data_IF_417709676272
#
_entry.id   IF_417709676272
#
_cell.length_a   1.000
_cell.length_b   1.000
_cell.length_c   1.000
_cell.angle_alpha   90.00
_cell.angle_beta   90.00
_cell.angle_gamma   90.00
#
_symmetry.space_group_name_H-M   'P 1'
#
loop_
_entity.id
_entity.type
_entity.pdbx_description
1 polymer ?
#
# COMPACT_ATOMS: atom_id res chain seq x y z
N UNK A 1 -33.18 -18.17 6.06
CA UNK A 1 -32.78 -17.11 5.19
C UNK A 1 -34.40 -16.55 4.51
N UNK A 2 -34.80 -15.45 4.99
CA UNK A 2 -35.86 -14.73 4.51
C UNK A 2 -35.36 -13.94 3.40
N UNK A 3 -36.20 -14.21 1.74
CA UNK A 3 -35.41 -13.51 0.90
C UNK A 3 -36.28 -12.34 1.06
N UNK A 4 -35.67 -11.05 0.83
CA UNK A 4 -36.79 -9.97 0.66
C UNK A 4 -37.11 -9.80 -1.04
N UNK A 5 -38.37 -9.46 -0.40
CA UNK A 5 -39.08 -9.31 -2.00
C UNK A 5 -38.94 -7.90 -2.56
N UNK A 6 -37.71 -7.08 -2.18
CA UNK A 6 -38.03 -5.46 -2.87
C UNK A 6 -36.16 -5.16 -2.95
N UNK A 7 -36.65 -5.20 -3.96
CA UNK A 7 -35.14 -3.94 -5.38
C UNK A 7 -34.87 -3.37 -4.00
N UNK A 8 -35.56 -2.41 -3.21
CA UNK A 8 -35.54 -0.80 -2.74
C UNK A 8 -34.42 -1.43 -1.73
N UNK A 9 -35.21 -2.60 -0.97
CA UNK A 9 -34.50 -3.01 0.78
C UNK A 9 -33.36 -3.43 -0.16
N UNK A 10 -32.95 -4.35 -0.89
CA UNK A 10 -31.63 -4.76 -1.25
C UNK A 10 -30.46 -3.62 -2.02
N UNK A 11 -30.89 -2.30 -2.49
CA UNK A 11 -29.95 -1.65 -2.65
C UNK A 11 -30.07 -0.45 -1.59
N UNK A 12 -30.59 -0.72 -0.50
CA UNK A 12 -30.73 0.25 0.92
C UNK A 12 -29.57 -0.73 1.68
N UNK A 13 -29.42 -2.05 1.53
CA UNK A 13 -28.22 -2.39 2.15
C UNK A 13 -26.82 -2.51 2.16
N UNK A 14 -26.50 -1.89 0.85
CA UNK A 14 -25.31 -1.92 0.17
C UNK A 14 -24.42 -0.64 0.58
N UNK A 15 -23.03 -0.84 0.35
CA UNK A 15 -22.11 -0.66 0.82
C UNK A 15 -21.80 1.03 0.56
N UNK A 16 -21.84 0.95 -0.76
CA UNK A 16 -21.97 2.86 -1.10
C UNK A 16 -22.21 2.80 -2.69
N UNK A 17 -23.31 4.37 -2.71
CA UNK A 17 -24.24 4.51 -3.94
C UNK A 17 -23.69 4.32 -5.17
N UNK A 18 -21.79 4.22 -5.34
CA UNK A 18 -21.77 3.46 -6.94
C UNK A 18 -21.97 2.07 -6.90
N UNK A 19 -22.43 1.45 -6.10
CA UNK A 19 -22.53 0.20 -6.18
C UNK A 19 -23.79 -0.59 -5.86
N UNK A 20 -25.02 0.95 -5.52
CA UNK A 20 -26.30 0.76 -5.20
C UNK A 20 -26.87 0.91 -6.28
N UNK A 21 -26.68 0.46 -7.60
CA UNK A 21 -27.59 0.58 -8.80
C UNK A 21 -28.45 -0.36 -9.37
N UNK A 22 -29.16 -0.64 -10.04
CA UNK A 22 -29.66 -1.44 -10.45
C UNK A 22 -30.34 -1.43 -11.90
N UNK A 23 -29.79 -2.18 -12.92
CA UNK A 23 -30.35 -1.99 -14.33
C UNK A 23 -31.46 -3.39 -14.77
N UNK A 24 -31.96 -2.91 -15.47
CA UNK A 24 -33.05 -3.79 -15.62
C UNK A 24 -33.81 -3.70 -17.33
N UNK A 25 -33.27 -4.63 -18.71
CA UNK A 25 -33.98 -4.07 -19.89
C UNK A 25 -35.31 -2.99 -20.16
N UNK A 26 -36.10 -3.58 -19.34
CA UNK A 26 -37.30 -3.28 -19.11
C UNK A 26 -38.00 -2.05 -18.41
N UNK A 27 -36.74 -1.41 -17.65
CA UNK A 27 -37.17 -0.42 -16.37
C UNK A 27 -36.00 0.56 -16.50
N UNK A 28 -34.84 0.06 -17.25
CA UNK A 28 -33.95 1.04 -17.19
C UNK A 28 -32.68 1.04 -16.25
N UNK A 29 -31.98 1.79 -16.32
CA UNK A 29 -31.52 2.13 -14.94
C UNK A 29 -32.10 2.70 -14.09
N UNK A 30 -32.00 1.82 -12.32
CA UNK A 30 -32.57 2.24 -10.90
C UNK A 30 -31.31 2.69 -10.33
N UNK A 31 -31.45 3.95 -9.87
CA UNK A 31 -30.91 4.84 -8.81
C UNK A 31 -31.92 5.24 -7.81
N UNK A 32 -31.31 4.95 -6.47
CA UNK A 32 -32.37 5.48 -5.47
C UNK A 32 -31.37 6.03 -4.85
N UNK A 33 -29.94 6.22 -4.56
CA UNK A 33 -28.98 7.04 -3.99
C UNK A 33 -27.84 7.66 -4.53
N UNK A 34 -28.17 8.13 -5.33
CA UNK A 34 -28.07 8.74 -6.62
C UNK A 34 -26.31 8.69 -6.67
N UNK A 35 -26.10 6.94 -7.30
CA UNK A 35 -24.89 6.27 -7.63
C UNK A 35 -24.16 6.98 -8.94
N UNK A 36 -25.03 7.34 -9.69
CA UNK A 36 -24.41 8.03 -10.65
C UNK A 36 -23.70 9.41 -10.97
N UNK A 37 -24.80 10.43 -9.82
CA UNK A 37 -24.24 11.28 -9.70
C UNK A 37 -22.87 11.43 -8.71
N UNK A 38 -22.26 10.59 -7.99
CA UNK A 38 -21.36 10.08 -7.08
C UNK A 38 -20.29 9.41 -8.18
N UNK A 39 -20.66 8.51 -9.08
CA UNK A 39 -19.92 7.95 -9.76
C UNK A 39 -19.33 9.01 -10.55
N UNK A 40 -20.09 10.00 -11.66
CA UNK A 40 -19.77 11.16 -12.12
C UNK A 40 -18.59 11.87 -11.65
N UNK A 41 -18.86 12.15 -10.57
CA UNK A 41 -18.27 13.17 -9.49
C UNK A 41 -17.11 12.81 -9.16
N UNK A 42 -16.31 11.12 -9.46
CA UNK A 42 -15.25 10.57 -8.44
C UNK A 42 -15.41 10.32 -7.21
N UNK A 43 -16.93 10.08 -6.41
CA UNK A 43 -16.89 10.14 -5.03
C UNK A 43 -17.26 8.54 -4.87
N UNK A 44 -16.52 8.03 -3.65
CA UNK A 44 -17.34 7.22 -2.68
C UNK A 44 -18.02 7.70 -1.72
N UNK A 45 -19.04 6.85 -1.50
CA UNK A 45 -20.01 7.68 -0.23
C UNK A 45 -21.00 6.43 0.25
N UNK A 46 -20.99 6.03 1.56
CA UNK A 46 -22.12 5.23 2.18
C UNK A 46 -23.24 5.13 1.92
N UNK A 47 -24.14 4.12 1.25
CA UNK A 47 -25.61 4.37 1.64
C UNK A 47 -26.09 4.42 3.06
N UNK A 48 -26.69 5.72 3.21
CA UNK A 48 -27.34 6.02 4.37
C UNK A 48 -26.45 6.55 5.43
N UNK A 49 -26.32 6.20 6.60
CA UNK A 49 -25.99 6.49 7.57
C UNK A 49 -24.11 5.76 7.63
N UNK A 50 -23.24 6.26 7.26
CA UNK A 50 -22.12 5.65 7.73
C UNK A 50 -21.42 4.58 8.43
N UNK A 51 -22.02 5.43 9.80
CA UNK A 51 -21.96 4.56 11.12
C UNK A 51 -22.73 3.55 11.33
N UNK A 52 -23.81 3.51 11.11
CA UNK A 52 -24.51 2.22 10.90
C UNK A 52 -24.37 1.30 10.33
N UNK A 53 -23.94 1.55 9.06
CA UNK A 53 -23.41 0.40 7.62
C UNK A 53 -21.97 -0.31 7.97
N UNK A 54 -21.10 0.45 9.48
CA UNK A 54 -19.85 -0.31 9.23
C UNK A 54 -20.02 -0.71 11.05
N UNK A 55 -20.84 -0.52 11.67
CA UNK A 55 -21.36 -1.44 12.78
C UNK A 55 -22.14 -2.69 12.11
N UNK A 56 -22.57 -2.64 10.90
CA UNK A 56 -23.30 -3.76 10.16
C UNK A 56 -22.03 -4.72 10.11
N UNK A 57 -21.35 -4.29 9.25
CA UNK A 57 -20.26 -4.99 8.66
C UNK A 57 -18.53 -4.28 8.94
N UNK A 58 -18.08 -3.88 9.84
CA UNK A 58 -16.47 -3.52 9.77
C UNK A 58 -16.20 -3.77 8.43
N UNK A 59 -16.02 -4.37 7.56
CA UNK A 59 -14.88 -4.92 6.47
C UNK A 59 -15.31 -3.82 5.41
N UNK A 60 -16.37 -3.00 5.34
CA UNK A 60 -16.61 -1.87 4.34
C UNK A 60 -15.91 -0.42 4.51
N UNK A 61 -15.62 -0.23 5.60
CA UNK A 61 -14.12 0.15 6.13
C UNK A 61 -13.39 0.51 5.33
N UNK A 62 -12.53 -0.63 5.06
CA UNK A 62 -11.53 -1.34 4.17
C UNK A 62 -12.06 -1.33 2.69
N UNK A 63 -13.48 -1.88 1.95
CA UNK A 63 -14.15 -1.56 1.16
C UNK A 63 -13.80 -0.58 0.43
N UNK A 64 -14.02 0.64 1.39
CA UNK A 64 -14.02 1.74 1.09
C UNK A 64 -13.05 2.10 0.42
N UNK A 65 -11.93 2.59 1.56
CA UNK A 65 -10.40 2.69 0.55
C UNK A 65 -9.95 1.91 -0.12
N UNK A 66 -10.82 0.47 -0.62
CA UNK A 66 -10.26 -0.13 -1.78
C UNK A 66 -10.65 0.79 -2.92
N UNK A 67 -12.00 0.81 -2.75
CA UNK A 67 -12.75 1.36 -4.06
C UNK A 67 -12.14 2.97 -4.50
N UNK A 68 -11.93 3.64 -3.02
CA UNK A 68 -10.96 5.14 -3.46
C UNK A 68 -9.72 4.85 -4.03
N UNK A 69 -9.04 3.76 -3.92
CA UNK A 69 -7.33 3.50 -4.46
C UNK A 69 -7.75 3.05 -5.85
N UNK A 70 -8.98 1.65 -5.77
CA UNK A 70 -8.46 1.39 -7.23
C UNK A 70 -9.49 2.01 -8.12
N UNK A 71 -10.44 3.13 -8.14
CA UNK A 71 -11.10 3.85 -8.84
C UNK A 71 -10.25 5.28 -9.22
N UNK A 72 -9.42 5.63 -7.98
CA UNK A 72 -9.26 6.85 -7.50
C UNK A 72 -10.25 7.80 -6.97
N UNK A 73 -10.66 7.84 -7.03
CA UNK A 73 -12.23 8.12 -6.59
C UNK A 73 -11.70 8.92 -4.94
N UNK A 74 -12.58 9.91 -4.79
CA UNK A 74 -12.51 11.18 -3.01
C UNK A 74 -13.49 10.40 -2.34
N UNK A 75 -13.13 9.51 -1.07
CA UNK A 75 -14.17 9.61 -0.12
C UNK A 75 -14.66 10.73 0.51
N UNK A 76 -16.05 10.90 0.32
CA UNK A 76 -17.39 11.71 0.79
C UNK A 76 -16.61 12.05 1.96
N UNK A 77 -16.83 13.06 2.87
CA UNK A 77 -15.95 13.79 3.85
C UNK A 77 -16.82 13.20 5.50
N UNK A 78 -18.79 12.85 5.05
CA UNK A 78 -19.18 11.94 6.23
C UNK A 78 -18.79 10.85 6.41
N UNK A 79 -18.24 10.14 4.77
CA UNK A 79 -18.38 8.74 4.95
C UNK A 79 -16.49 8.37 5.13
N UNK A 80 -15.78 9.58 5.26
CA UNK A 80 -14.23 9.21 5.52
C UNK A 80 -14.11 9.25 7.44
N UNK A 81 -14.92 10.13 7.75
CA UNK A 81 -14.88 10.46 9.10
C UNK A 81 -15.26 9.56 10.11
N UNK A 82 -16.30 8.90 9.68
CA UNK A 82 -16.80 7.32 10.21
C UNK A 82 -15.89 6.18 9.87
N UNK A 83 -15.03 6.34 9.09
CA UNK A 83 -13.87 5.48 8.73
C UNK A 83 -13.01 5.86 9.64
N UNK A 84 -12.64 7.05 9.98
CA UNK A 84 -11.42 7.43 10.74
C UNK A 84 -11.57 7.40 12.32
N UNK A 85 -12.96 7.36 12.59
CA UNK A 85 -13.38 7.17 13.93
C UNK A 85 -14.23 5.31 14.60
N UNK A 86 -14.21 5.12 13.50
CA UNK A 86 -14.92 3.26 14.01
C UNK A 86 -13.35 2.49 13.27
N UNK A 87 -12.50 2.94 12.64
CA UNK A 87 -11.10 2.05 12.37
C UNK A 87 -10.99 0.83 13.40
N UNK A 88 -11.23 0.77 14.42
CA UNK A 88 -10.67 -0.06 15.91
C UNK A 88 -11.67 -1.48 15.54
N UNK A 89 -13.13 -1.29 14.79
CA UNK A 89 -14.03 -2.29 14.58
C UNK A 89 -13.68 -3.46 13.36
N UNK A 90 -12.56 -2.83 13.14
CA UNK A 90 -11.58 -4.17 11.64
C UNK A 90 -10.70 -4.94 12.18
N UNK A 91 -10.28 -4.90 14.26
CA UNK A 91 -9.65 -5.68 14.61
C UNK A 91 -11.06 -7.10 14.86
N UNK A 92 -12.11 -7.28 14.85
CA UNK A 92 -13.43 -8.11 14.99
C UNK A 92 -13.22 -8.72 13.73
N UNK A 93 -12.68 -8.41 12.25
CA UNK A 93 -12.66 -8.94 10.82
C UNK A 93 -11.65 -9.99 10.82
N UNK A 94 -11.50 -10.97 10.18
CA UNK A 94 -10.76 -12.26 10.44
C UNK A 94 -9.97 -11.64 9.27
N UNK A 95 -8.38 -12.24 9.23
CA UNK A 95 -7.35 -12.06 8.46
C UNK A 95 -7.49 -11.88 7.22
N UNK A 96 -8.13 -12.98 6.71
CA UNK A 96 -8.04 -13.34 5.06
C UNK A 96 -9.09 -12.69 4.31
N UNK A 97 -10.01 -12.02 5.31
CA UNK A 97 -10.91 -10.90 5.00
C UNK A 97 -10.05 -9.61 4.51
N UNK A 98 -9.52 -9.18 6.10
CA UNK A 98 -8.56 -8.33 5.40
C UNK A 98 -7.95 -8.04 4.33
N UNK A 99 -6.80 -9.43 4.46
CA UNK A 99 -6.11 -9.51 3.44
C UNK A 99 -6.22 -9.62 1.98
N UNK A 100 -7.81 -9.70 1.78
CA UNK A 100 -8.62 -10.11 0.61
C UNK A 100 -8.34 -8.69 0.02
N UNK A 101 -8.86 -7.48 0.94
CA UNK A 101 -9.23 -5.81 0.78
C UNK A 101 -8.15 -5.19 0.33
N UNK A 102 -6.96 -5.56 1.40
CA UNK A 102 -5.77 -4.93 1.26
C UNK A 102 -5.11 -5.10 -0.09
N UNK A 103 -5.00 -6.62 -0.35
CA UNK A 103 -4.04 -7.00 -2.08
C UNK A 103 -4.86 -6.05 -3.01
N UNK A 104 -6.16 -5.90 -3.09
CA UNK A 104 -6.53 -4.80 -3.89
C UNK A 104 -6.30 -3.78 -3.87
N UNK A 105 -6.77 -2.67 -2.53
CA UNK A 105 -6.39 -1.56 -2.15
C UNK A 105 -4.48 -1.56 -2.63
N UNK A 106 -4.01 -2.02 -2.65
CA UNK A 106 -2.70 -2.00 -2.72
C UNK A 106 -1.96 -2.04 -4.58
N UNK A 107 -2.94 -2.42 -4.79
CA UNK A 107 -3.16 -2.49 -6.76
C UNK A 107 -3.56 -1.14 -6.88
N UNK A 108 -4.66 -0.74 -6.31
CA UNK A 108 -4.94 0.82 -7.11
C UNK A 108 -4.08 1.78 -7.46
N UNK A 109 -4.44 2.23 -8.30
CA UNK A 109 -3.39 3.72 -8.81
C UNK A 109 -3.74 5.25 -7.53
N UNK A 110 -4.72 5.24 -6.74
CA UNK A 110 -4.48 5.95 -5.68
C UNK A 110 -3.92 5.18 -4.43
N UNK A 111 -3.11 3.80 -4.46
CA UNK A 111 -2.67 3.42 -2.78
C UNK A 111 -2.17 4.05 -2.91
N UNK A 112 -1.03 5.12 -2.87
CA UNK A 112 -0.18 6.18 -1.88
C UNK A 112 -1.18 7.06 -1.44
N UNK A 113 -1.88 7.87 -1.66
CA UNK A 113 -3.18 9.19 -1.18
C UNK A 113 -3.74 8.11 0.25
N UNK A 114 -3.95 6.94 -0.20
CA UNK A 114 -4.85 6.14 0.48
C UNK A 114 -4.13 5.62 1.88
N UNK A 115 -2.76 4.88 2.23
CA UNK A 115 -1.71 4.53 2.95
C UNK A 115 -1.37 5.82 3.83
N UNK A 116 -1.07 7.25 2.87
CA UNK A 116 -1.45 8.29 3.78
C UNK A 116 -2.46 9.12 4.44
N UNK A 117 -3.29 8.97 3.37
CA UNK A 117 -4.63 9.71 4.40
C UNK A 117 -5.09 9.03 5.49
N UNK A 118 -4.99 7.91 5.39
CA UNK A 118 -5.95 6.57 6.18
C UNK A 118 -4.82 5.59 7.28
N UNK A 119 -3.29 6.38 7.24
CA UNK A 119 -2.27 6.00 7.91
C UNK A 119 -2.86 4.89 8.91
N UNK A 120 -3.69 5.74 10.08
CA UNK A 120 -4.39 4.89 11.31
C UNK A 120 -5.41 3.78 11.16
N UNK A 121 -5.77 3.54 9.91
CA UNK A 121 -6.73 2.65 9.62
C UNK A 121 -5.78 1.56 9.08
N UNK A 122 -5.02 1.51 8.38
CA UNK A 122 -3.80 0.49 8.33
C UNK A 122 -3.19 -0.10 9.15
N UNK A 123 -2.65 0.53 10.38
CA UNK A 123 -2.04 0.08 11.61
C UNK A 123 -3.29 -0.55 12.37
N UNK A 124 -4.42 -0.64 12.39
CA UNK A 124 -5.15 -1.28 12.86
C UNK A 124 -4.74 -2.94 12.56
N UNK A 125 -4.67 -3.30 11.50
CA UNK A 125 -4.08 -4.53 11.56
C UNK A 125 -2.37 -4.64 10.99
N UNK A 126 -1.78 -3.42 10.74
CA UNK A 126 -0.47 -3.62 10.92
C UNK A 126 0.41 -2.52 11.70
N UNK A 127 0.05 -2.82 12.91
CA UNK A 127 0.56 -1.69 14.02
C UNK A 127 2.04 -1.36 14.08
N UNK A 128 2.88 -2.41 13.41
CA UNK A 128 3.92 -1.93 12.96
C UNK A 128 4.21 -0.88 12.67
N UNK A 129 3.63 -0.51 11.83
CA UNK A 129 4.01 1.06 10.42
C UNK A 129 3.61 2.18 11.09
N UNK A 130 3.37 1.90 12.97
CA UNK A 130 2.97 3.02 13.60
C UNK A 130 4.58 3.73 13.92
N UNK A 131 5.79 2.73 13.80
CA UNK A 131 6.66 2.92 14.36
C UNK A 131 7.70 4.33 13.07
N UNK A 132 7.01 3.52 11.88
CA UNK A 132 7.73 5.07 11.15
C UNK A 132 6.89 6.08 10.69
N UNK A 133 5.74 6.55 11.33
CA UNK A 133 4.99 7.19 11.17
C UNK A 133 5.60 8.28 11.51
N UNK A 134 5.94 10.02 10.98
CA UNK A 134 6.65 11.01 11.54
C UNK A 134 7.55 10.50 11.72
N UNK A 135 8.51 9.41 11.75
CA UNK A 135 9.81 9.50 11.63
C UNK A 135 10.62 9.65 10.65
N UNK A 136 11.40 10.90 10.83
CA UNK A 136 12.23 11.54 10.10
C UNK A 136 14.13 10.78 10.23
N UNK A 137 14.27 10.69 9.09
CA UNK A 137 15.67 10.17 8.80
C UNK A 137 16.95 11.33 8.60
N UNK A 138 16.73 12.19 9.11
CA UNK A 138 18.09 12.94 9.23
C UNK A 138 18.94 12.76 8.61
N UNK A 139 18.90 12.01 7.20
CA UNK A 139 19.93 12.14 6.17
C UNK A 139 19.74 13.14 5.01
N UNK A 140 20.76 13.84 4.63
CA UNK A 140 20.82 14.28 3.45
C UNK A 140 20.47 13.56 1.86
N UNK A 141 20.16 12.50 1.83
CA UNK A 141 19.37 11.62 0.67
C UNK A 141 18.20 11.50 1.10
N UNK A 142 17.38 11.94 2.54
CA UNK A 142 15.99 11.63 2.44
C UNK A 142 15.21 12.60 2.80
N UNK A 143 14.55 13.20 1.76
CA UNK A 143 13.18 14.55 2.28
C UNK A 143 11.96 13.88 2.60
N UNK A 144 11.81 12.62 2.60
CA UNK A 144 10.44 12.20 3.54
C UNK A 144 11.05 11.55 4.85
N UNK A 145 9.99 11.59 5.55
CA UNK A 145 9.98 10.38 6.41
C UNK A 145 10.17 8.97 5.99
N UNK A 146 10.26 8.10 7.22
CA UNK A 146 9.85 6.30 6.74
C UNK A 146 9.02 6.38 6.36
N UNK A 147 7.68 6.57 6.97
CA UNK A 147 6.47 5.98 6.17
C UNK A 147 6.14 6.77 4.76
N UNK A 148 6.07 7.99 4.57
CA UNK A 148 6.39 8.70 2.98
C UNK A 148 7.37 7.95 2.05
N UNK A 149 8.32 7.87 2.34
CA UNK A 149 9.05 6.81 1.87
C UNK A 149 8.61 5.31 1.40
N UNK A 150 8.12 5.10 2.50
CA UNK A 150 7.38 3.42 2.26
C UNK A 150 6.28 3.51 1.46
N UNK A 151 5.18 4.39 1.31
CA UNK A 151 4.09 4.72 0.46
C UNK A 151 4.42 5.42 -1.11
N UNK A 152 5.81 6.19 -1.01
CA UNK A 152 6.36 6.16 -2.37
C UNK A 152 6.58 4.91 -3.09
N UNK A 153 7.51 4.12 -2.59
CA UNK A 153 8.02 2.46 -2.92
C UNK A 153 7.04 1.97 -3.31
N UNK A 154 5.64 2.16 -2.71
CA UNK A 154 4.51 1.36 -3.22
C UNK A 154 4.10 1.64 -4.19
N UNK A 155 3.92 2.79 -4.17
CA UNK A 155 3.32 3.54 -5.75
C UNK A 155 4.28 3.46 -7.06
N UNK A 156 5.80 3.59 -6.73
CA UNK A 156 6.22 3.00 -8.17
C UNK A 156 6.69 1.86 -8.61
N UNK A 157 6.20 0.74 -7.75
CA UNK A 157 6.19 -0.36 -8.44
C UNK A 157 4.97 -0.99 -9.22
N UNK A 158 5.42 -1.93 -9.78
CA UNK A 158 3.97 -3.02 -10.79
C UNK A 158 2.94 -3.24 -10.03
N UNK A 159 1.99 -2.79 -10.24
CA UNK A 159 0.37 -3.11 -9.36
C UNK A 159 0.04 -4.65 -8.86
N UNK A 160 1.35 -5.66 -8.46
CA UNK A 160 1.43 -7.06 -8.18
C UNK A 160 1.15 -6.57 -6.71
N UNK A 161 0.40 -7.50 -6.56
CA UNK A 161 -0.30 -7.16 -4.55
C UNK A 161 1.47 -7.10 -3.62
N UNK A 162 1.67 -8.81 -4.27
CA UNK A 162 3.33 -9.27 -3.40
C UNK A 162 4.05 -7.82 -3.50
N UNK A 163 4.53 -7.51 -4.54
CA UNK A 163 5.83 -6.59 -4.55
C UNK A 163 4.97 -5.27 -3.84
N UNK A 164 3.59 -5.21 -4.39
CA UNK A 164 3.57 -3.36 -3.23
C UNK A 164 3.26 -4.09 -1.69
N UNK A 165 3.26 -4.99 -1.35
CA UNK A 165 3.35 -5.38 0.16
C UNK A 165 4.57 -5.61 0.69
N UNK A 166 5.55 -6.49 -0.44
CA UNK A 166 7.27 -6.21 0.07
C UNK A 166 7.30 -4.29 0.47
N UNK A 167 6.84 -3.91 -0.73
CA UNK A 167 7.66 -2.13 -0.61
C UNK A 167 6.91 -2.02 0.70
N UNK A 168 5.31 -2.15 0.99
CA UNK A 168 4.80 -1.50 2.58
C UNK A 168 5.16 -1.95 3.73
N UNK A 169 6.51 -3.17 3.53
CA UNK A 169 7.31 -3.37 4.54
C UNK A 169 9.06 -3.20 4.74
N UNK A 170 9.09 -3.10 3.47
CA UNK A 170 11.07 -3.25 3.18
C UNK A 170 11.48 -2.16 4.02
N UNK A 171 11.34 -1.15 4.83
CA UNK A 171 11.68 -0.25 5.83
C UNK A 171 11.00 -0.02 7.24
N UNK A 172 10.52 -1.12 7.10
CA UNK A 172 9.50 -1.22 8.33
C UNK A 172 10.81 -1.71 10.08
N UNK A 173 11.39 -2.25 9.46
CA UNK A 173 12.69 -2.14 10.50
C UNK A 173 13.58 -0.76 11.44
N UNK A 174 13.53 -0.07 10.14
CA UNK A 174 14.51 0.85 10.16
C UNK A 174 14.20 2.04 11.45
N UNK A 175 12.88 2.89 12.17
CA UNK A 175 12.99 3.36 13.60
C UNK A 175 13.41 2.17 14.71
N UNK A 176 13.60 0.68 14.72
CA UNK A 176 14.04 -0.08 15.63
C UNK A 176 15.38 -0.01 15.67
N UNK A 177 16.00 -0.46 14.69
CA UNK A 177 17.42 -0.22 14.38
C UNK A 177 18.37 1.16 14.05
N UNK A 178 17.30 2.14 14.39
CA UNK A 178 18.08 3.75 14.31
C UNK A 178 19.19 3.96 15.28
N UNK A 179 20.80 4.71 14.68
CA UNK A 179 21.17 5.11 15.34
C UNK A 179 21.77 6.28 14.88
N UNK A 180 22.56 7.16 15.89
CA UNK A 180 22.76 8.67 15.69
C UNK A 180 24.28 8.58 15.12
N UNK A 181 25.20 9.43 14.82
CA UNK A 181 26.55 9.31 14.75
C UNK A 181 26.91 10.89 15.46
N UNK A 182 28.16 11.10 15.54
CA UNK A 182 29.10 12.61 16.13
C UNK A 182 28.31 13.55 15.20
N UNK A 183 27.87 13.22 13.90
CA UNK A 183 27.55 14.29 12.97
C UNK A 183 26.17 14.63 13.58
N UNK A 184 25.24 13.96 13.69
CA UNK A 184 23.71 14.00 14.28
C UNK A 184 23.03 13.00 12.58
N UNK A 185 24.03 12.66 12.27
CA UNK A 185 23.65 11.49 11.04
C UNK A 185 23.00 10.31 11.49
N UNK A 186 21.60 9.96 11.27
CA UNK A 186 21.03 9.13 10.97
C UNK A 186 21.80 8.05 10.19
N UNK A 187 21.82 6.29 11.30
CA UNK A 187 22.15 5.26 10.53
C UNK A 187 21.33 4.47 10.62
N UNK A 188 20.81 3.21 9.92
CA UNK A 188 19.97 2.27 10.02
C UNK A 188 20.56 0.46 9.60
N UNK A 189 21.62 0.15 10.33
CA UNK A 189 22.84 -0.77 10.12
C UNK A 189 21.35 -1.83 10.93
N UNK A 190 21.41 -2.57 9.70
CA UNK A 190 20.47 -4.21 10.18
C UNK A 190 19.13 -3.75 9.74
N UNK A 191 19.01 -2.89 9.81
CA UNK A 191 17.16 -2.48 9.72
C UNK A 191 16.38 -3.82 9.00
N UNK A 192 17.30 -3.87 7.65
CA UNK A 192 16.42 -5.03 6.83
C UNK A 192 16.77 -6.82 7.65
N UNK A 193 16.86 -6.82 8.67
CA UNK A 193 16.91 -7.94 9.29
C UNK A 193 16.06 -8.16 10.12
N UNK A 194 15.74 -7.00 10.96
CA UNK A 194 14.68 -6.19 11.83
C UNK A 194 13.32 -6.58 10.90
N UNK A 195 13.35 -6.02 9.67
CA UNK A 195 12.25 -5.74 8.98
C UNK A 195 12.05 -7.58 8.18
N UNK A 196 12.66 -8.02 8.37
CA UNK A 196 12.22 -9.09 7.60
C UNK A 196 11.74 -10.27 8.85
N UNK A 197 12.19 -10.36 9.73
CA UNK A 197 11.36 -10.54 11.09
C UNK A 197 10.05 -10.28 11.66
N UNK A 198 9.91 -8.77 11.40
CA UNK A 198 8.51 -8.18 11.52
C UNK A 198 7.59 -8.10 10.50
N UNK A 199 8.21 -8.83 8.76
CA UNK A 199 7.46 -8.90 7.81
C UNK A 199 7.42 -10.28 8.33
N UNK A 200 7.69 -11.27 8.47
CA UNK A 200 7.27 -12.49 8.88
C UNK A 200 5.91 -12.91 9.45
N UNK A 201 6.25 -11.77 11.17
CA UNK A 201 4.87 -11.82 11.89
C UNK A 201 3.69 -11.19 11.38
N UNK A 202 3.99 -10.13 10.42
CA UNK A 202 3.23 -9.38 9.71
C UNK A 202 1.93 -10.12 8.28
N UNK A 203 3.04 -11.12 7.99
CA UNK A 203 2.46 -12.46 6.95
C UNK A 203 1.33 -13.08 7.28
N UNK A 204 2.18 -14.18 8.68
CA UNK A 204 1.75 -14.89 9.62
C UNK A 204 0.38 -14.31 9.72
N UNK A 205 0.33 -13.33 10.58
CA UNK A 205 -0.91 -12.42 10.69
C UNK A 205 -1.96 -12.44 10.24
N UNK A 206 -2.14 -11.55 9.08
CA UNK A 206 -2.30 -11.60 7.89
C UNK A 206 -2.97 -12.76 7.02
N UNK A 207 -2.95 -13.72 7.60
CA UNK A 207 -2.86 -15.31 7.31
C UNK A 207 -2.98 -15.31 5.18
N UNK A 208 -1.39 -14.46 4.93
CA UNK A 208 -0.94 -14.73 3.81
C UNK A 208 -0.13 -16.15 3.15
N UNK A 209 -0.89 -16.54 2.10
CA UNK A 209 -0.34 -18.35 1.80
C UNK A 209 1.07 -18.58 1.62
N UNK A 210 1.63 -19.61 2.05
CA UNK A 210 3.23 -19.62 2.13
C UNK A 210 3.58 -19.85 0.54
N UNK A 211 2.99 -20.05 -0.11
CA UNK A 211 3.72 -19.89 -1.49
C UNK A 211 3.78 -18.06 -1.63
N UNK A 212 2.85 -17.66 -1.67
CA UNK A 212 3.23 -15.86 -1.66
C UNK A 212 3.65 -15.33 -0.67
N UNK A 213 4.21 -16.12 0.63
CA UNK A 213 4.73 -15.58 1.92
C UNK A 213 6.18 -15.65 1.17
N UNK A 214 6.60 -16.99 1.25
CA UNK A 214 8.06 -16.79 0.11
C UNK A 214 8.42 -16.41 -0.82
N UNK A 215 7.78 -16.04 -1.62
CA UNK A 215 8.21 -14.74 -2.86
C UNK A 215 8.33 -13.34 -2.03
N UNK A 216 7.41 -13.17 -1.36
CA UNK A 216 7.84 -12.39 -0.65
C UNK A 216 8.95 -11.80 0.13
N UNK A 217 9.32 -12.99 0.50
CA UNK A 217 10.93 -13.34 1.53
C UNK A 217 11.63 -13.55 0.38
N UNK A 218 11.69 -13.42 -0.55
CA UNK A 218 12.88 -13.85 -1.64
C UNK A 218 12.91 -12.47 -2.64
N UNK A 219 11.91 -12.08 -2.60
CA UNK A 219 11.97 -10.28 -2.81
C UNK A 219 12.59 -9.76 -1.83
N UNK A 220 12.49 -9.43 -0.77
CA UNK A 220 12.62 -8.87 0.51
C UNK A 220 14.39 -9.24 0.58
N UNK A 221 14.66 -10.33 0.74
CA UNK A 221 15.75 -11.00 0.51
C UNK A 221 17.02 -10.39 -0.34
N UNK A 222 16.39 -10.16 -2.08
CA UNK A 222 17.19 -9.91 -2.69
C UNK A 222 17.25 -7.95 -2.37
N UNK A 223 16.45 -7.27 -2.08
CA UNK A 223 16.29 -5.92 -1.99
C UNK A 223 17.76 -5.77 -0.79
N UNK A 224 17.98 -6.75 -0.18
CA UNK A 224 18.78 -6.14 1.49
C UNK A 224 20.50 -6.78 1.09
N UNK A 225 20.42 -7.62 0.10
CA UNK A 225 21.76 -8.47 0.12
C UNK A 225 22.45 -7.82 -0.96
N UNK A 226 21.68 -7.38 -2.13
CA UNK A 226 22.39 -7.36 -3.72
C UNK A 226 22.47 -8.34 -4.59
N UNK A 227 21.76 -9.69 -3.44
CA UNK A 227 22.43 -11.01 -4.56
C UNK A 227 21.52 -11.52 -5.12
N UNK A 228 21.63 -11.03 -6.56
CA UNK A 228 20.68 -12.56 -7.50
C UNK A 228 20.04 -14.02 -6.93
N UNK A 229 19.48 -14.62 -6.65
CA UNK A 229 19.34 -15.52 -6.96
C UNK A 229 19.58 -15.72 -8.49
N UNK A 230 20.63 -17.00 -8.78
CA UNK A 230 20.75 -17.91 -10.32
C UNK A 230 19.38 -18.24 -10.45
N UNK A 231 18.62 -17.91 -11.49
CA UNK A 231 18.07 -18.89 -12.48
C UNK A 231 16.35 -18.60 -11.14
N UNK A 232 15.71 -17.79 -11.22
CA UNK A 232 13.94 -17.64 -11.00
C UNK A 232 13.57 -17.06 -12.22
N UNK A 233 12.16 -17.50 -12.74
CA UNK A 233 11.36 -16.70 -13.35
C UNK A 233 11.43 -15.29 -13.34
N UNK A 234 12.02 -15.19 -12.20
CA UNK A 234 12.13 -13.55 -11.40
C UNK A 234 12.61 -12.64 -12.31
N UNK A 235 13.74 -12.38 -13.28
CA UNK A 235 14.65 -11.72 -14.06
C UNK A 235 14.27 -10.27 -14.52
N UNK A 236 13.46 -10.64 -14.93
CA UNK A 236 13.08 -9.24 -15.72
C UNK A 236 11.71 -8.16 -14.72
N UNK A 237 11.62 -9.07 -13.81
CA UNK A 237 10.63 -8.24 -12.51
C UNK A 237 11.78 -7.72 -11.56
N UNK A 238 12.75 -8.34 -11.15
CA UNK A 238 13.56 -7.84 -10.57
C UNK A 238 14.81 -6.50 -10.96
N UNK A 239 14.77 -6.57 -12.12
CA UNK A 239 15.29 -5.61 -13.16
C UNK A 239 14.73 -4.02 -13.23
N UNK A 240 13.22 -4.37 -13.20
CA UNK A 240 12.37 -3.06 -12.90
C UNK A 240 12.06 -2.91 -11.77
N UNK A 241 12.15 -3.55 -10.60
CA UNK A 241 12.40 -3.49 -9.24
C UNK A 241 13.96 -2.33 -8.72
N UNK A 242 14.39 -2.81 -9.19
CA UNK A 242 16.07 -2.53 -8.65
C UNK A 242 16.49 -0.81 -9.93
N UNK A 243 15.80 -1.15 -10.88
CA UNK A 243 15.71 0.25 -11.80
C UNK A 243 14.92 1.01 -10.68
N UNK A 244 13.80 1.13 -10.66
CA UNK A 244 12.90 1.75 -9.41
C UNK A 244 13.41 1.65 -8.48
N UNK A 245 13.71 0.96 -7.50
CA UNK A 245 14.71 1.36 -6.37
C UNK A 245 15.74 2.70 -6.44
N UNK A 246 16.78 2.52 -7.85
CA UNK A 246 17.56 3.17 -8.48
C UNK A 246 17.03 4.50 -8.93
N UNK A 247 15.90 4.65 -9.17
CA UNK A 247 15.27 5.84 -9.43
C UNK A 247 14.63 6.22 -8.04
N UNK A 248 13.76 6.05 -7.28
CA UNK A 248 13.69 5.76 -6.13
C UNK A 248 14.56 6.96 -5.72
N UNK A 249 15.72 5.99 -5.21
CA UNK A 249 16.90 6.60 -4.49
C UNK A 249 17.73 8.20 -5.22
N UNK A 250 17.34 7.96 -6.63
CA UNK A 250 17.74 9.50 -7.61
C UNK A 250 16.99 10.03 -7.42
N UNK A 251 15.72 9.91 -7.31
CA UNK A 251 14.45 10.96 -7.52
C UNK A 251 14.55 11.38 -5.71
N UNK A 252 15.17 11.14 -4.96
CA UNK A 252 15.07 11.11 -3.10
C UNK A 252 16.60 12.20 -3.12
N UNK A 253 17.63 11.66 -3.73
CA UNK A 253 18.89 12.56 -4.04
C UNK A 253 18.77 13.86 -4.74
N UNK A 254 17.93 14.35 -5.10
CA UNK A 254 17.14 15.84 -5.92
C UNK A 254 17.90 15.74 -7.24
N UNK A 255 18.27 14.56 -7.65
CA UNK A 255 18.97 14.72 -9.17
C UNK A 255 18.22 14.83 -10.16
N UNK A 256 18.77 15.64 -11.60
CA UNK A 256 17.77 16.29 -12.24
C UNK A 256 17.87 15.62 -13.69
N UNK A 257 19.09 14.27 -13.85
CA UNK A 257 19.48 13.67 -14.92
C UNK A 257 19.81 12.32 -14.49
N UNK A 258 18.88 11.23 -15.11
CA UNK A 258 19.34 9.67 -14.82
C UNK A 258 20.28 9.55 -16.31
N UNK A 259 21.70 8.68 -15.73
CA UNK A 259 22.58 8.51 -16.83
C UNK A 259 21.92 7.50 -17.79
N UNK A 260 22.06 7.49 -19.31
CA UNK A 260 21.13 6.21 -20.05
C UNK A 260 21.75 5.10 -19.35
N UNK A 261 20.76 4.11 -19.33
CA UNK A 261 21.41 2.82 -19.62
C UNK A 261 21.41 2.31 -20.68
N UNK A 262 22.28 2.56 -21.33
CA UNK A 262 22.40 2.24 -22.94
C UNK A 262 22.54 0.31 -22.94
N UNK A 263 21.45 -0.72 -23.60
CA UNK A 263 22.04 -1.91 -23.99
C UNK A 263 23.00 -2.51 -24.15
N UNK A 264 24.03 -1.98 -23.69
CA UNK A 264 25.53 -2.66 -24.15
C UNK A 264 26.38 -3.14 -23.20
N UNK A 265 26.19 -2.80 -21.78
CA UNK A 265 26.75 -2.78 -20.39
C UNK A 265 26.66 -4.51 -19.91
N UNK A 266 26.40 -5.41 -20.26
CA UNK A 266 26.60 -6.57 -19.69
C UNK A 266 27.63 -7.44 -19.09
N UNK A 267 28.95 -6.45 -19.14
CA UNK A 267 29.97 -7.16 -18.05
C UNK A 267 30.76 -5.97 -17.65
N UNK A 268 30.53 -4.92 -17.15
CA UNK A 268 30.96 -4.18 -16.09
C UNK A 268 30.20 -3.55 -14.78
N UNK A 269 29.62 -4.47 -14.07
CA UNK A 269 28.89 -3.85 -13.12
C UNK A 269 29.46 -4.61 -12.27
N UNK A 270 30.92 -4.46 -12.11
CA UNK A 270 31.94 -5.28 -10.83
C UNK A 270 33.15 -4.64 -10.43
N UNK A 271 32.60 -2.86 -10.83
CA UNK A 271 33.77 -2.16 -10.42
C UNK A 271 32.74 -0.93 -10.80
N UNK A 272 32.00 0.00 -9.64
CA UNK A 272 31.38 1.18 -9.17
C UNK A 272 31.41 1.55 -8.30
N UNK A 273 32.98 1.13 -7.72
CA UNK A 273 33.49 2.11 -6.11
C UNK A 273 33.01 3.60 -7.09
N UNK A 274 32.36 3.87 -5.63
CA UNK A 274 31.80 5.50 -5.97
C UNK A 274 33.81 6.08 -5.19
N UNK A 275 34.34 6.57 -6.52
CA UNK A 275 35.63 7.26 -6.12
C UNK A 275 35.01 9.38 -5.93
N UNK A 276 35.20 9.17 -4.65
CA UNK A 276 35.24 10.90 -4.11
C UNK A 276 35.95 11.42 -5.35
N UNK A 277 35.60 12.65 -5.98
CA UNK A 277 36.08 13.70 -6.53
C UNK A 277 34.70 14.97 -5.83
N UNK A 278 34.98 15.15 -4.71
CA UNK A 278 35.08 16.77 -4.26
C UNK A 278 36.17 17.71 -5.39
N UNK A 279 35.70 18.78 -6.09
CA UNK A 279 36.29 20.25 -5.88
C UNK A 279 35.21 20.68 -6.40
#
# INVERSE_FOLDING_TARGET
>A
MTFESSLEEDLKRRDFTVNAMAYSPKTGLIDLYGGQSDLSKGIIRCVGEPEKRFDEDALRILRGLRFSSCLGFEIEEKTSKAILEQRELLKSISAERIASELKKLLCGKGARKILLDYREVIAVFIPELRESFDFRQNNPHHFLDVYGHICLSVENVRPQWQMRLTMLLHDIGKPRMHTVDENGISHFKKHQFEGAYMAEKILKRLRIDNASAKYIYELYGSMTTGYLPRKSRCGDLWLSMTLTLLWIIWKCAGLTHMPSLTTSGRKSLQSLTISQSLQ
#
